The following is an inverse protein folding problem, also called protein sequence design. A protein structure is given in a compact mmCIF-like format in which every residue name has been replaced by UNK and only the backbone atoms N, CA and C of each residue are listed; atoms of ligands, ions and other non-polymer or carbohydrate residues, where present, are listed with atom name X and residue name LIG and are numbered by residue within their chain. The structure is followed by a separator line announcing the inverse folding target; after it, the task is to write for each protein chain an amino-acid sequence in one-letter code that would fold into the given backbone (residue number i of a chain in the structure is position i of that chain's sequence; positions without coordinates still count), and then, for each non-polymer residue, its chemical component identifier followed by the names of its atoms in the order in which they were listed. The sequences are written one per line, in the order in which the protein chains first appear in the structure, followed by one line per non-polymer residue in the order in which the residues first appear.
data_IF_750484824793
#
_entry.id   IF_750484824793
#
_cell.length_a   1.000
_cell.length_b   1.000
_cell.length_c   1.000
_cell.angle_alpha   90.00
_cell.angle_beta   90.00
_cell.angle_gamma   90.00
#
_symmetry.space_group_name_H-M   'P 1'
#
loop_
_entity.id
_entity.type
_entity.pdbx_description
1 polymer ?
2 non-polymer ?
3 non-polymer ?
4 non-polymer ?
5 non-polymer ?
6 non-polymer ?
7 water ?
#
# COMPACT_ATOMS: atom_id res chain seq x y z
N UNK A 1 -4.69 -5.35 15.22
CA UNK A 1 -3.71 -5.06 14.16
C UNK A 1 -3.46 -3.58 14.08
N UNK A 2 -2.98 -3.14 12.92
CA UNK A 2 -2.57 -1.73 12.71
C UNK A 2 -3.66 -0.73 12.97
N UNK A 3 -4.86 -0.98 12.44
CA UNK A 3 -5.98 -0.05 12.64
C UNK A 3 -6.36 0.08 14.09
N UNK A 4 -6.44 -1.05 14.77
CA UNK A 4 -6.74 -0.98 16.21
C UNK A 4 -5.61 -0.23 16.94
N UNK A 5 -4.35 -0.43 16.54
CA UNK A 5 -3.25 0.28 17.18
C UNK A 5 -3.40 1.79 17.07
N UNK A 6 -3.85 2.25 15.92
CA UNK A 6 -4.14 3.69 15.73
C UNK A 6 -5.20 4.13 16.74
N UNK A 7 -6.23 3.30 16.96
CA UNK A 7 -7.26 3.63 17.94
C UNK A 7 -6.70 3.65 19.38
N UNK A 8 -5.86 2.68 19.72
CA UNK A 8 -5.20 2.63 21.04
C UNK A 8 -4.38 3.89 21.27
N UNK A 9 -3.55 4.22 20.30
CA UNK A 9 -2.65 5.39 20.41
C UNK A 9 -3.47 6.66 20.54
N UNK A 10 -4.47 6.84 19.68
CA UNK A 10 -5.33 8.02 19.73
C UNK A 10 -6.06 8.12 21.05
N UNK A 11 -6.39 6.97 21.66
CA UNK A 11 -7.09 7.01 22.93
C UNK A 11 -6.36 7.69 24.06
N UNK A 12 -5.04 7.66 24.00
CA UNK A 12 -4.19 8.30 25.01
C UNK A 12 -3.04 9.00 24.31
N UNK A 13 -3.38 9.83 23.31
CA UNK A 13 -2.41 10.34 22.35
C UNK A 13 -1.22 11.04 22.96
N UNK A 14 -1.47 11.99 23.86
CA UNK A 14 -0.39 12.80 24.45
C UNK A 14 0.60 11.92 25.23
N UNK A 15 0.08 10.97 26.00
CA UNK A 15 0.89 10.06 26.81
C UNK A 15 1.77 9.16 25.95
N UNK A 16 1.19 8.56 24.94
CA UNK A 16 1.97 7.71 24.04
C UNK A 16 2.99 8.52 23.26
N UNK A 17 2.57 9.70 22.81
CA UNK A 17 3.51 10.59 22.07
C UNK A 17 4.73 10.93 22.89
N UNK A 18 4.52 11.38 24.11
CA UNK A 18 5.66 11.77 24.95
C UNK A 18 6.60 10.60 25.14
N UNK A 19 6.02 9.43 25.42
CA UNK A 19 6.83 8.23 25.78
C UNK A 19 7.58 7.67 24.57
N UNK A 20 6.97 7.71 23.39
CA UNK A 20 7.65 7.30 22.19
C UNK A 20 8.76 8.30 21.78
N UNK A 21 8.46 9.58 21.87
CA UNK A 21 9.46 10.58 21.53
C UNK A 21 10.63 10.48 22.49
N UNK A 22 10.37 10.31 23.79
CA UNK A 22 11.47 10.10 24.74
C UNK A 22 12.26 8.82 24.45
N UNK A 23 11.58 7.73 24.06
CA UNK A 23 12.32 6.52 23.71
C UNK A 23 13.29 6.78 22.52
N UNK A 24 12.81 7.54 21.54
CA UNK A 24 13.59 7.98 20.41
C UNK A 24 14.80 8.81 20.84
N UNK A 25 14.56 9.87 21.61
CA UNK A 25 15.66 10.74 22.00
C UNK A 25 16.68 10.02 22.85
N UNK A 26 16.21 9.07 23.66
CA UNK A 26 17.14 8.34 24.52
C UNK A 26 17.91 7.23 23.79
N UNK A 27 17.28 6.63 22.77
CA UNK A 27 17.97 5.64 21.94
C UNK A 27 19.03 6.30 21.04
N UNK A 28 18.74 7.51 20.57
CA UNK A 28 19.57 8.23 19.59
C UNK A 28 19.90 9.62 20.12
N UNK A 29 20.80 9.71 21.10
CA UNK A 29 21.02 11.03 21.66
C UNK A 29 21.55 12.08 20.67
N UNK A 30 22.22 11.68 19.59
CA UNK A 30 22.65 12.65 18.56
C UNK A 30 21.46 13.33 17.89
N UNK A 31 20.30 12.67 17.90
CA UNK A 31 19.08 13.26 17.30
C UNK A 31 18.57 14.51 18.04
N UNK A 32 18.88 14.62 19.33
CA UNK A 32 18.56 15.85 20.09
C UNK A 32 19.06 17.14 19.46
N UNK A 33 20.07 17.03 18.57
CA UNK A 33 20.55 18.15 17.71
C UNK A 33 19.45 18.95 16.99
N UNK A 34 18.40 18.25 16.55
CA UNK A 34 17.23 18.81 15.90
C UNK A 34 16.26 19.45 16.89
N UNK A 35 16.53 19.25 18.19
CA UNK A 35 15.67 19.66 19.29
C UNK A 35 16.53 20.29 20.37
N UNK A 36 17.18 21.38 19.97
CA UNK A 36 18.11 22.04 20.84
C UNK A 36 17.50 22.52 22.20
N UNK A 37 16.20 22.80 22.23
CA UNK A 37 15.55 23.30 23.44
C UNK A 37 15.16 22.20 24.45
N UNK A 38 15.40 20.94 24.09
CA UNK A 38 15.22 19.81 25.02
C UNK A 38 16.52 19.25 25.55
N UNK A 39 17.64 19.86 25.22
CA UNK A 39 18.95 19.43 25.75
C UNK A 39 19.01 19.66 27.28
N UNK A 40 19.68 18.73 27.97
CA UNK A 40 19.97 18.90 29.37
C UNK A 40 18.80 18.76 30.32
N UNK A 41 17.80 17.97 29.91
CA UNK A 41 16.59 17.73 30.67
C UNK A 41 16.28 16.21 30.71
N UNK A 42 15.93 15.71 31.88
CA UNK A 42 15.57 14.31 32.03
C UNK A 42 14.15 14.12 31.48
N UNK A 43 13.71 12.86 31.44
CA UNK A 43 12.38 12.57 30.90
C UNK A 43 11.29 13.31 31.65
N UNK A 44 11.34 13.27 32.98
CA UNK A 44 10.28 13.90 33.75
C UNK A 44 10.38 15.44 33.67
N UNK A 45 11.59 15.98 33.54
CA UNK A 45 11.80 17.43 33.36
C UNK A 45 11.15 17.87 32.02
N UNK A 46 11.33 17.06 30.96
CA UNK A 46 10.66 17.31 29.70
C UNK A 46 9.14 17.27 29.82
N UNK A 47 8.59 16.17 30.36
CA UNK A 47 7.13 15.94 30.42
C UNK A 47 6.37 17.05 31.20
N UNK A 48 7.09 17.65 32.16
CA UNK A 48 6.54 18.72 33.00
C UNK A 48 6.28 19.98 32.20
N UNK A 49 7.09 20.22 31.16
CA UNK A 49 6.92 21.41 30.31
C UNK A 49 5.71 21.25 29.40
N UNK A 50 4.72 22.15 29.54
CA UNK A 50 3.53 22.12 28.70
C UNK A 50 3.90 22.15 27.21
N UNK A 51 4.98 22.84 26.85
CA UNK A 51 5.37 22.88 25.42
C UNK A 51 5.77 21.52 24.84
N UNK A 52 6.29 20.67 25.71
CA UNK A 52 6.72 19.33 25.26
C UNK A 52 5.50 18.46 24.96
N UNK A 53 4.54 18.47 25.86
CA UNK A 53 3.31 17.68 25.61
C UNK A 53 2.56 18.24 24.41
N UNK A 54 2.54 19.56 24.28
CA UNK A 54 1.81 20.20 23.17
C UNK A 54 2.45 19.79 21.83
N UNK A 55 3.77 19.87 21.74
CA UNK A 55 4.51 19.56 20.51
C UNK A 55 4.29 18.09 20.18
N UNK A 56 4.53 17.22 21.15
CA UNK A 56 4.49 15.77 20.89
C UNK A 56 3.09 15.33 20.47
N UNK A 57 2.06 15.92 21.08
CA UNK A 57 0.70 15.61 20.68
C UNK A 57 0.40 16.04 19.22
N UNK A 58 0.80 17.24 18.84
CA UNK A 58 0.53 17.72 17.49
C UNK A 58 1.27 16.84 16.49
N UNK A 59 2.50 16.44 16.83
CA UNK A 59 3.26 15.55 15.96
C UNK A 59 2.54 14.22 15.80
N UNK A 60 2.20 13.59 16.91
CA UNK A 60 1.58 12.26 16.83
C UNK A 60 0.19 12.29 16.24
N UNK A 61 -0.53 13.39 16.40
CA UNK A 61 -1.80 13.52 15.73
C UNK A 61 -1.61 13.41 14.21
N UNK A 62 -0.64 14.13 13.64
CA UNK A 62 -0.39 14.03 12.21
C UNK A 62 0.10 12.63 11.83
N UNK A 63 0.96 12.04 12.66
CA UNK A 63 1.41 10.68 12.39
C UNK A 63 0.22 9.73 12.31
N UNK A 64 -0.74 9.88 13.21
CA UNK A 64 -1.91 8.98 13.23
C UNK A 64 -2.78 9.24 12.01
N UNK A 65 -2.92 10.49 11.59
CA UNK A 65 -3.71 10.79 10.38
C UNK A 65 -3.03 10.08 9.16
N UNK A 66 -1.70 10.17 9.06
CA UNK A 66 -0.95 9.54 7.99
C UNK A 66 -1.13 8.02 8.06
N UNK A 67 -1.04 7.45 9.26
CA UNK A 67 -1.22 6.01 9.41
C UNK A 67 -2.62 5.57 9.02
N UNK A 68 -3.59 6.35 9.41
CA UNK A 68 -4.99 5.99 9.16
C UNK A 68 -5.32 6.10 7.67
N UNK A 69 -4.67 7.05 6.97
CA UNK A 69 -4.92 7.18 5.52
C UNK A 69 -4.14 6.18 4.67
N UNK A 70 -3.19 5.47 5.27
CA UNK A 70 -2.39 4.47 4.56
C UNK A 70 -3.29 3.30 4.13
N UNK A 71 -2.83 2.60 3.11
CA UNK A 71 -3.46 1.33 2.69
C UNK A 71 -2.43 0.25 2.91
N UNK A 72 -2.76 -0.79 3.66
CA UNK A 72 -1.80 -1.87 3.90
C UNK A 72 -0.43 -1.36 4.34
N UNK A 73 -0.46 -0.38 5.25
CA UNK A 73 0.78 0.21 5.79
C UNK A 73 1.65 0.94 4.77
N UNK A 74 1.07 1.31 3.65
CA UNK A 74 1.74 2.14 2.65
C UNK A 74 1.11 3.52 2.71
N UNK A 75 1.89 4.52 3.14
CA UNK A 75 1.29 5.85 3.24
C UNK A 75 1.08 6.48 1.86
N UNK A 76 0.12 7.39 1.80
CA UNK A 76 -0.09 8.20 0.61
C UNK A 76 1.15 9.05 0.26
N UNK A 77 1.42 9.12 -1.03
CA UNK A 77 2.51 9.96 -1.54
C UNK A 77 2.22 11.41 -1.15
N UNK A 78 0.94 11.83 -1.16
CA UNK A 78 0.61 13.20 -0.77
C UNK A 78 0.96 13.49 0.66
N UNK A 79 0.75 12.51 1.55
CA UNK A 79 1.12 12.70 2.95
C UNK A 79 2.64 12.72 3.10
N UNK A 80 3.31 11.85 2.36
CA UNK A 80 4.77 11.91 2.37
C UNK A 80 5.26 13.31 1.91
N UNK A 81 4.62 13.86 0.86
CA UNK A 81 5.06 15.16 0.36
C UNK A 81 4.84 16.24 1.40
N UNK A 82 3.72 16.18 2.10
CA UNK A 82 3.44 17.17 3.19
C UNK A 82 4.58 17.14 4.18
N UNK A 83 4.97 15.93 4.58
CA UNK A 83 6.06 15.81 5.53
C UNK A 83 7.43 16.31 5.01
N UNK A 84 7.72 16.12 3.73
CA UNK A 84 8.92 16.63 3.13
C UNK A 84 8.90 18.17 3.09
N UNK A 85 7.76 18.74 2.71
CA UNK A 85 7.64 20.17 2.42
C UNK A 85 7.47 21.03 3.66
N UNK A 86 7.10 20.44 4.80
CA UNK A 86 6.93 21.23 6.04
C UNK A 86 8.19 22.01 6.34
N UNK A 87 8.04 23.32 6.58
CA UNK A 87 9.20 24.15 6.88
C UNK A 87 10.00 23.61 8.07
N UNK A 88 9.27 23.07 9.06
CA UNK A 88 9.87 22.50 10.28
C UNK A 88 10.79 21.30 9.98
N UNK A 89 10.58 20.68 8.81
CA UNK A 89 11.39 19.53 8.39
C UNK A 89 12.49 19.81 7.36
N UNK A 90 12.85 21.07 7.16
CA UNK A 90 13.85 21.41 6.16
C UNK A 90 15.27 20.78 6.36
N UNK A 91 15.77 20.64 7.58
CA UNK A 91 17.11 19.98 7.75
C UNK A 91 17.18 18.46 7.49
N UNK A 92 16.03 17.79 7.34
CA UNK A 92 15.93 16.38 7.69
C UNK A 92 16.21 15.49 6.52
N UNK A 93 16.64 14.26 6.84
CA UNK A 93 16.82 13.23 5.83
C UNK A 93 16.06 11.97 6.26
N UNK A 94 15.98 10.98 5.37
CA UNK A 94 15.11 9.83 5.69
C UNK A 94 15.58 9.04 6.94
N UNK A 95 16.88 9.06 7.22
CA UNK A 95 17.42 8.41 8.42
C UNK A 95 16.86 8.97 9.70
N UNK A 96 16.51 10.26 9.73
CA UNK A 96 15.86 10.78 10.92
C UNK A 96 14.53 10.02 11.20
N UNK A 97 13.76 9.79 10.12
CA UNK A 97 12.49 9.07 10.19
C UNK A 97 12.70 7.57 10.46
N UNK A 98 13.72 6.98 9.84
CA UNK A 98 14.05 5.58 10.08
C UNK A 98 14.28 5.33 11.56
N UNK A 99 15.08 6.18 12.18
CA UNK A 99 15.38 6.07 13.62
C UNK A 99 14.12 6.22 14.50
N UNK A 100 13.28 7.17 14.16
CA UNK A 100 12.05 7.39 14.91
C UNK A 100 11.24 6.08 14.93
N UNK A 101 11.10 5.48 13.77
CA UNK A 101 10.30 4.25 13.66
C UNK A 101 11.00 3.04 14.29
N UNK A 102 12.32 2.94 14.23
CA UNK A 102 12.99 1.85 14.97
C UNK A 102 12.65 2.01 16.49
N UNK A 103 12.73 3.25 16.99
CA UNK A 103 12.45 3.48 18.42
C UNK A 103 10.99 3.21 18.75
N UNK A 104 10.08 3.57 17.84
CA UNK A 104 8.66 3.36 18.05
C UNK A 104 8.31 1.86 18.11
N UNK A 105 8.92 1.10 17.22
CA UNK A 105 8.73 -0.35 17.20
C UNK A 105 9.30 -1.01 18.44
N UNK A 106 10.50 -0.61 18.85
CA UNK A 106 11.12 -1.14 20.05
C UNK A 106 10.23 -0.87 21.27
N UNK A 107 9.71 0.36 21.36
CA UNK A 107 8.77 0.73 22.44
C UNK A 107 7.54 -0.15 22.45
N UNK A 108 6.98 -0.38 21.27
CA UNK A 108 5.80 -1.27 21.20
C UNK A 108 6.12 -2.69 21.64
N UNK A 109 7.23 -3.24 21.16
CA UNK A 109 7.66 -4.57 21.57
C UNK A 109 7.93 -4.73 23.08
N UNK A 110 8.36 -3.68 23.75
CA UNK A 110 8.67 -3.70 25.20
C UNK A 110 7.43 -3.38 26.06
N UNK A 111 6.34 -2.93 25.42
CA UNK A 111 5.10 -2.57 26.09
C UNK A 111 4.46 -3.87 26.50
N UNK A 112 3.66 -3.89 27.53
CA UNK A 112 2.96 -5.15 27.90
C UNK A 112 1.92 -5.56 26.88
N UNK A 113 1.84 -4.83 25.75
CA UNK A 113 0.62 -4.78 24.98
C UNK A 113 0.73 -5.41 23.62
N UNK A 114 -0.46 -5.66 23.04
CA UNK A 114 -0.58 -6.42 21.82
C UNK A 114 -0.57 -5.53 20.58
N UNK A 115 0.33 -4.54 20.55
CA UNK A 115 0.56 -3.79 19.33
C UNK A 115 1.00 -4.74 18.19
N UNK A 116 0.66 -4.39 16.97
CA UNK A 116 1.08 -5.12 15.77
C UNK A 116 2.42 -4.53 15.33
N UNK A 117 3.47 -4.89 16.06
CA UNK A 117 4.76 -4.24 15.88
C UNK A 117 5.33 -4.43 14.46
N UNK A 118 5.04 -5.58 13.86
CA UNK A 118 5.55 -5.84 12.52
C UNK A 118 4.87 -4.88 11.51
N UNK A 119 3.61 -4.56 11.74
CA UNK A 119 2.90 -3.62 10.86
C UNK A 119 3.52 -2.22 10.97
N UNK A 120 3.83 -1.80 12.18
CA UNK A 120 4.51 -0.51 12.41
C UNK A 120 5.91 -0.47 11.79
N UNK A 121 6.66 -1.56 11.89
CA UNK A 121 8.04 -1.58 11.36
C UNK A 121 8.01 -1.36 9.85
N UNK A 122 7.06 -2.05 9.21
CA UNK A 122 6.80 -1.97 7.75
C UNK A 122 6.23 -0.61 7.32
N UNK A 123 5.26 -0.08 8.07
CA UNK A 123 4.82 1.30 7.88
C UNK A 123 6.01 2.27 7.91
N UNK A 124 6.88 2.13 8.89
CA UNK A 124 8.08 2.99 8.91
C UNK A 124 8.95 2.83 7.67
N UNK A 125 9.16 1.60 7.23
CA UNK A 125 9.98 1.35 6.03
C UNK A 125 9.29 1.95 4.79
N UNK A 126 7.99 1.75 4.68
CA UNK A 126 7.23 2.30 3.56
C UNK A 126 7.17 3.82 3.59
N UNK A 127 7.14 4.39 4.80
CA UNK A 127 7.14 5.87 4.93
C UNK A 127 8.51 6.42 4.50
N UNK A 128 9.59 5.80 4.94
CA UNK A 128 10.94 6.16 4.48
C UNK A 128 11.04 6.14 2.96
N UNK A 129 10.55 5.06 2.33
CA UNK A 129 10.54 4.94 0.86
C UNK A 129 9.74 6.07 0.22
N UNK A 130 8.58 6.35 0.78
CA UNK A 130 7.71 7.42 0.30
C UNK A 130 8.30 8.81 0.46
N UNK A 131 9.01 9.03 1.56
CA UNK A 131 9.71 10.30 1.77
C UNK A 131 10.75 10.53 0.70
N UNK A 132 11.50 9.46 0.39
CA UNK A 132 12.49 9.49 -0.66
C UNK A 132 11.86 9.80 -2.01
N UNK A 133 10.77 9.11 -2.33
CA UNK A 133 10.08 9.35 -3.58
C UNK A 133 9.51 10.77 -3.68
N UNK A 134 9.18 11.37 -2.54
CA UNK A 134 8.64 12.75 -2.50
C UNK A 134 9.74 13.80 -2.36
N UNK A 135 10.98 13.36 -2.40
CA UNK A 135 12.13 14.24 -2.60
C UNK A 135 13.01 14.48 -1.40
N UNK A 136 12.82 13.75 -0.30
CA UNK A 136 13.73 13.89 0.85
C UNK A 136 15.03 13.13 0.58
N UNK A 137 16.16 13.75 0.95
CA UNK A 137 17.47 13.11 0.85
C UNK A 137 17.67 12.03 1.88
N UNK B 1 6.34 -15.32 -2.69
CA UNK B 1 5.37 -14.25 -2.45
C UNK B 1 4.94 -13.53 -3.72
N UNK B 2 4.45 -12.31 -3.56
CA UNK B 2 3.87 -11.55 -4.65
C UNK B 2 4.89 -11.27 -5.74
N UNK B 3 6.10 -10.82 -5.39
CA UNK B 3 7.14 -10.54 -6.41
C UNK B 3 7.55 -11.78 -7.20
N UNK B 4 7.64 -12.93 -6.52
CA UNK B 4 7.98 -14.17 -7.20
C UNK B 4 6.84 -14.54 -8.14
N UNK B 5 5.61 -14.34 -7.69
CA UNK B 5 4.46 -14.65 -8.53
C UNK B 5 4.46 -13.87 -9.85
N UNK B 6 4.91 -12.61 -9.79
CA UNK B 6 5.03 -11.82 -11.02
C UNK B 6 6.00 -12.52 -11.99
N UNK B 7 7.13 -13.00 -11.46
CA UNK B 7 8.11 -13.72 -12.27
C UNK B 7 7.51 -15.02 -12.79
N UNK B 8 6.77 -15.73 -11.95
CA UNK B 8 6.13 -16.98 -12.39
C UNK B 8 5.16 -16.73 -13.57
N UNK B 9 4.29 -15.75 -13.41
CA UNK B 9 3.31 -15.39 -14.43
C UNK B 9 4.01 -14.91 -15.70
N UNK B 10 5.02 -14.04 -15.56
CA UNK B 10 5.75 -13.58 -16.73
C UNK B 10 6.47 -14.67 -17.50
N UNK B 11 6.89 -15.75 -16.81
CA UNK B 11 7.57 -16.87 -17.47
C UNK B 11 6.69 -17.65 -18.44
N UNK B 12 5.37 -17.60 -18.24
CA UNK B 12 4.43 -18.27 -19.16
C UNK B 12 3.22 -17.34 -19.40
N UNK B 13 3.47 -16.08 -19.75
CA UNK B 13 2.43 -15.06 -19.58
C UNK B 13 1.27 -15.21 -20.55
N UNK B 14 1.52 -15.61 -21.79
CA UNK B 14 0.43 -15.78 -22.75
C UNK B 14 -0.56 -16.82 -22.24
N UNK B 15 -0.04 -17.95 -21.76
CA UNK B 15 -0.92 -18.99 -21.24
C UNK B 15 -1.66 -18.61 -19.96
N UNK B 16 -0.98 -18.00 -19.02
CA UNK B 16 -1.64 -17.56 -17.80
C UNK B 16 -2.68 -16.47 -18.09
N UNK B 17 -2.36 -15.55 -18.98
CA UNK B 17 -3.26 -14.46 -19.31
C UNK B 17 -4.56 -15.01 -19.89
N UNK B 18 -4.43 -15.87 -20.89
CA UNK B 18 -5.58 -16.47 -21.56
C UNK B 18 -6.49 -17.20 -20.56
N UNK B 19 -5.87 -18.01 -19.73
CA UNK B 19 -6.55 -18.89 -18.76
C UNK B 19 -7.20 -18.10 -17.62
N UNK B 20 -6.54 -17.03 -17.15
CA UNK B 20 -7.15 -16.19 -16.10
C UNK B 20 -8.32 -15.38 -16.65
N UNK B 21 -8.13 -14.80 -17.84
CA UNK B 21 -9.19 -14.04 -18.43
C UNK B 21 -10.38 -14.92 -18.79
N UNK B 22 -10.13 -16.15 -19.24
CA UNK B 22 -11.23 -17.08 -19.49
C UNK B 22 -11.93 -17.45 -18.18
N UNK B 23 -11.17 -17.66 -17.10
CA UNK B 23 -11.78 -17.92 -15.80
C UNK B 23 -12.73 -16.81 -15.40
N UNK B 24 -12.32 -15.56 -15.64
CA UNK B 24 -13.13 -14.37 -15.36
C UNK B 24 -14.42 -14.39 -16.20
N UNK B 25 -14.28 -14.61 -17.52
CA UNK B 25 -15.44 -14.61 -18.39
C UNK B 25 -16.42 -15.74 -18.11
N UNK B 26 -15.88 -16.88 -17.65
CA UNK B 26 -16.73 -18.04 -17.37
C UNK B 26 -17.36 -17.93 -15.98
N UNK B 27 -16.66 -17.32 -15.03
CA UNK B 27 -17.28 -17.09 -13.71
C UNK B 27 -18.38 -16.04 -13.75
N UNK B 28 -18.22 -15.03 -14.61
CA UNK B 28 -19.06 -13.85 -14.69
C UNK B 28 -19.53 -13.67 -16.13
N UNK B 29 -20.42 -14.59 -16.62
CA UNK B 29 -20.83 -14.49 -18.00
C UNK B 29 -21.43 -13.17 -18.46
N UNK B 30 -22.12 -12.44 -17.57
CA UNK B 30 -22.67 -11.15 -17.96
C UNK B 30 -21.60 -10.13 -18.31
N UNK B 31 -20.35 -10.36 -17.88
CA UNK B 31 -19.24 -9.51 -18.28
C UNK B 31 -18.96 -9.45 -19.80
N UNK B 32 -19.45 -10.43 -20.56
CA UNK B 32 -19.44 -10.30 -22.02
C UNK B 32 -20.34 -9.16 -22.57
N UNK B 33 -21.04 -8.45 -21.70
CA UNK B 33 -21.73 -7.21 -22.07
C UNK B 33 -20.73 -6.21 -22.71
N UNK B 34 -19.50 -6.17 -22.17
CA UNK B 34 -18.42 -5.30 -22.67
C UNK B 34 -17.65 -5.86 -23.86
N UNK B 35 -17.85 -7.15 -24.17
CA UNK B 35 -17.13 -7.88 -25.23
C UNK B 35 -18.15 -8.67 -26.08
N UNK B 36 -19.05 -7.96 -26.76
CA UNK B 36 -20.14 -8.60 -27.52
C UNK B 36 -19.67 -9.65 -28.54
N UNK B 37 -18.50 -9.40 -29.13
CA UNK B 37 -17.76 -10.33 -30.01
C UNK B 37 -17.42 -11.72 -29.43
N UNK B 38 -17.37 -11.82 -28.11
CA UNK B 38 -17.02 -13.08 -27.45
C UNK B 38 -18.21 -14.00 -27.20
N UNK B 39 -19.41 -13.53 -27.49
CA UNK B 39 -20.65 -14.30 -27.23
C UNK B 39 -20.70 -15.53 -28.17
N UNK B 40 -21.18 -16.64 -27.63
CA UNK B 40 -21.33 -17.91 -28.38
C UNK B 40 -20.06 -18.61 -28.83
N UNK B 41 -18.99 -18.44 -28.04
CA UNK B 41 -17.67 -18.97 -28.35
C UNK B 41 -17.19 -19.80 -27.19
N UNK B 42 -16.66 -20.99 -27.48
CA UNK B 42 -15.97 -21.77 -26.49
C UNK B 42 -14.60 -21.09 -26.19
N UNK B 43 -13.96 -21.53 -25.10
CA UNK B 43 -12.62 -21.05 -24.76
C UNK B 43 -11.63 -21.20 -25.93
N UNK B 44 -11.61 -22.37 -26.58
CA UNK B 44 -10.63 -22.57 -27.64
C UNK B 44 -10.94 -21.66 -28.82
N UNK B 45 -12.22 -21.36 -29.06
CA UNK B 45 -12.58 -20.43 -30.14
C UNK B 45 -12.13 -19.03 -29.81
N UNK B 46 -12.30 -18.64 -28.52
CA UNK B 46 -11.83 -17.32 -28.08
C UNK B 46 -10.34 -17.17 -28.25
N UNK B 47 -9.59 -18.22 -27.91
CA UNK B 47 -8.14 -18.22 -27.98
C UNK B 47 -7.59 -18.20 -29.41
N UNK B 48 -8.48 -18.39 -30.39
CA UNK B 48 -8.15 -18.24 -31.83
C UNK B 48 -8.70 -16.94 -32.45
N UNK B 49 -9.27 -16.04 -31.63
CA UNK B 49 -9.75 -14.75 -32.13
C UNK B 49 -8.73 -13.70 -31.80
N UNK B 50 -8.24 -13.04 -32.84
CA UNK B 50 -7.09 -12.14 -32.71
C UNK B 50 -7.24 -11.07 -31.62
N UNK B 51 -8.42 -10.50 -31.51
CA UNK B 51 -8.61 -9.36 -30.58
C UNK B 51 -8.63 -9.87 -29.13
N UNK B 52 -9.18 -11.08 -28.90
CA UNK B 52 -9.10 -11.69 -27.59
C UNK B 52 -7.63 -11.94 -27.21
N UNK B 53 -6.85 -12.53 -28.10
CA UNK B 53 -5.45 -12.80 -27.83
C UNK B 53 -4.70 -11.50 -27.57
N UNK B 54 -4.90 -10.55 -28.48
CA UNK B 54 -4.08 -9.32 -28.46
C UNK B 54 -4.35 -8.51 -27.17
N UNK B 55 -5.66 -8.22 -26.92
CA UNK B 55 -6.20 -7.63 -25.62
C UNK B 55 -5.66 -8.34 -24.40
N UNK B 56 -5.98 -9.62 -24.24
CA UNK B 56 -5.57 -10.37 -23.03
C UNK B 56 -4.03 -10.22 -22.77
N UNK B 57 -3.26 -10.30 -23.83
CA UNK B 57 -1.83 -10.08 -23.78
C UNK B 57 -1.50 -8.70 -23.19
N UNK B 58 -2.14 -7.67 -23.75
CA UNK B 58 -1.94 -6.26 -23.30
C UNK B 58 -2.29 -6.07 -21.87
N UNK B 59 -3.44 -6.59 -21.49
CA UNK B 59 -3.92 -6.54 -20.13
C UNK B 59 -2.84 -7.04 -19.20
N UNK B 60 -2.39 -8.27 -19.42
CA UNK B 60 -1.49 -8.93 -18.47
C UNK B 60 -0.11 -8.32 -18.49
N UNK B 61 0.37 -7.93 -19.66
CA UNK B 61 1.66 -7.23 -19.75
C UNK B 61 1.62 -6.00 -18.85
N UNK B 62 0.56 -5.21 -18.97
CA UNK B 62 0.45 -3.99 -18.16
C UNK B 62 0.15 -4.31 -16.71
N UNK B 63 -0.71 -5.31 -16.44
CA UNK B 63 -1.05 -5.66 -15.05
C UNK B 63 0.22 -6.04 -14.31
N UNK B 64 1.12 -6.76 -14.98
CA UNK B 64 2.34 -7.21 -14.32
C UNK B 64 3.26 -6.05 -14.02
N UNK B 65 3.32 -5.08 -14.92
CA UNK B 65 4.04 -3.82 -14.64
C UNK B 65 3.47 -3.09 -13.42
N UNK B 66 2.16 -2.98 -13.36
CA UNK B 66 1.52 -2.29 -12.23
C UNK B 66 1.80 -3.03 -10.92
N UNK B 67 1.69 -4.36 -10.95
CA UNK B 67 2.10 -5.21 -9.80
C UNK B 67 3.56 -5.01 -9.42
N UNK B 68 4.43 -4.96 -10.41
CA UNK B 68 5.85 -4.82 -10.17
C UNK B 68 6.22 -3.47 -9.57
N UNK B 69 5.46 -2.42 -9.93
CA UNK B 69 5.75 -1.10 -9.40
C UNK B 69 5.09 -0.85 -8.05
N UNK B 70 4.22 -1.76 -7.59
CA UNK B 70 3.52 -1.60 -6.35
C UNK B 70 4.50 -1.76 -5.16
N UNK B 71 4.11 -1.21 -4.03
CA UNK B 71 4.79 -1.45 -2.75
C UNK B 71 3.78 -2.17 -1.88
N UNK B 72 4.17 -3.31 -1.36
CA UNK B 72 3.26 -4.11 -0.51
C UNK B 72 1.85 -4.25 -1.07
N UNK B 73 1.81 -4.53 -2.38
CA UNK B 73 0.54 -4.76 -3.07
C UNK B 73 -0.32 -3.53 -3.23
N UNK B 74 0.26 -2.34 -3.03
CA UNK B 74 -0.45 -1.08 -3.20
C UNK B 74 0.13 -0.43 -4.46
N UNK B 75 -0.70 -0.30 -5.49
CA UNK B 75 -0.19 0.28 -6.72
C UNK B 75 0.11 1.76 -6.63
N UNK B 76 0.98 2.22 -7.52
CA UNK B 76 1.18 3.66 -7.68
C UNK B 76 -0.08 4.35 -8.11
N UNK B 77 -0.32 5.52 -7.52
CA UNK B 77 -1.44 6.33 -7.94
C UNK B 77 -1.37 6.67 -9.42
N UNK B 78 -0.16 6.94 -9.93
CA UNK B 78 -0.01 7.18 -11.37
C UNK B 78 -0.49 6.04 -12.29
N UNK B 79 -0.28 4.82 -11.85
CA UNK B 79 -0.78 3.67 -12.61
C UNK B 79 -2.29 3.63 -12.61
N UNK B 80 -2.91 3.95 -11.48
CA UNK B 80 -4.37 3.99 -11.40
C UNK B 80 -4.93 5.09 -12.32
N UNK B 81 -4.31 6.28 -12.31
CA UNK B 81 -4.78 7.36 -13.18
C UNK B 81 -4.66 7.01 -14.66
N UNK B 82 -3.58 6.34 -15.04
CA UNK B 82 -3.42 5.87 -16.42
C UNK B 82 -4.53 4.90 -16.83
N UNK B 83 -4.83 3.95 -15.96
CA UNK B 83 -5.90 2.98 -16.23
C UNK B 83 -7.26 3.66 -16.38
N UNK B 84 -7.57 4.61 -15.48
CA UNK B 84 -8.83 5.32 -15.55
C UNK B 84 -8.98 6.09 -16.83
N UNK B 85 -7.91 6.79 -17.24
CA UNK B 85 -7.95 7.70 -18.38
C UNK B 85 -7.67 7.05 -19.75
N UNK B 86 -7.66 5.72 -19.83
CA UNK B 86 -7.63 5.00 -21.10
C UNK B 86 -9.02 5.09 -21.78
N UNK B 87 -9.04 5.49 -23.04
CA UNK B 87 -10.31 5.76 -23.74
C UNK B 87 -11.15 4.49 -23.94
N UNK B 88 -10.47 3.36 -24.19
CA UNK B 88 -11.15 2.05 -24.29
C UNK B 88 -11.79 1.51 -22.97
N UNK B 89 -11.40 2.09 -21.82
CA UNK B 89 -12.01 1.84 -20.51
C UNK B 89 -13.13 2.80 -20.07
N UNK B 90 -13.57 3.68 -20.98
CA UNK B 90 -14.76 4.51 -20.71
C UNK B 90 -15.92 3.55 -20.52
N UNK B 91 -16.81 3.87 -19.59
CA UNK B 91 -17.92 2.95 -19.28
C UNK B 91 -17.57 1.69 -18.48
N UNK B 92 -16.29 1.46 -18.15
CA UNK B 92 -15.97 0.49 -17.10
C UNK B 92 -16.22 1.12 -15.74
N UNK B 93 -16.44 0.24 -14.76
CA UNK B 93 -16.57 0.64 -13.37
C UNK B 93 -15.67 -0.29 -12.54
N UNK B 94 -15.48 0.08 -11.28
CA UNK B 94 -14.54 -0.71 -10.46
C UNK B 94 -14.99 -2.15 -10.31
N UNK B 95 -16.29 -2.39 -10.39
CA UNK B 95 -16.82 -3.76 -10.32
C UNK B 95 -16.27 -4.68 -11.39
N UNK B 96 -16.00 -4.16 -12.58
CA UNK B 96 -15.39 -4.98 -13.64
C UNK B 96 -14.02 -5.51 -13.18
N UNK B 97 -13.25 -4.64 -12.53
CA UNK B 97 -11.90 -4.98 -12.05
C UNK B 97 -11.92 -5.89 -10.83
N UNK B 98 -12.84 -5.62 -9.90
CA UNK B 98 -13.06 -6.45 -8.74
C UNK B 98 -13.26 -7.91 -9.17
N UNK B 99 -14.16 -8.09 -10.13
CA UNK B 99 -14.50 -9.42 -10.65
C UNK B 99 -13.31 -10.12 -11.28
N UNK B 100 -12.54 -9.39 -12.06
CA UNK B 100 -11.32 -9.93 -12.66
C UNK B 100 -10.42 -10.48 -11.57
N UNK B 101 -10.20 -9.70 -10.54
CA UNK B 101 -9.31 -10.15 -9.44
C UNK B 101 -9.87 -11.28 -8.57
N UNK B 102 -11.17 -11.33 -8.42
CA UNK B 102 -11.77 -12.48 -7.71
C UNK B 102 -11.48 -13.76 -8.50
N UNK B 103 -11.68 -13.71 -9.81
CA UNK B 103 -11.40 -14.88 -10.69
C UNK B 103 -9.91 -15.25 -10.69
N UNK B 104 -9.06 -14.22 -10.74
CA UNK B 104 -7.63 -14.42 -10.67
C UNK B 104 -7.20 -15.16 -9.38
N UNK B 105 -7.68 -14.68 -8.25
CA UNK B 105 -7.34 -15.29 -6.95
C UNK B 105 -7.86 -16.72 -6.89
N UNK B 106 -9.08 -16.93 -7.37
CA UNK B 106 -9.68 -18.28 -7.38
C UNK B 106 -8.81 -19.22 -8.22
N UNK B 107 -8.43 -18.75 -9.38
CA UNK B 107 -7.57 -19.52 -10.30
C UNK B 107 -6.26 -19.90 -9.60
N UNK B 108 -5.65 -18.94 -8.90
CA UNK B 108 -4.41 -19.22 -8.19
C UNK B 108 -4.61 -20.28 -7.09
N UNK B 109 -5.69 -20.15 -6.34
CA UNK B 109 -5.95 -21.09 -5.23
C UNK B 109 -6.25 -22.51 -5.69
N UNK B 110 -6.78 -22.64 -6.91
CA UNK B 110 -7.07 -23.92 -7.54
C UNK B 110 -5.87 -24.53 -8.28
N UNK B 111 -4.86 -23.72 -8.58
CA UNK B 111 -3.71 -24.16 -9.36
C UNK B 111 -2.85 -25.09 -8.52
N UNK B 112 -2.01 -25.87 -9.15
CA UNK B 112 -1.15 -26.75 -8.31
C UNK B 112 -0.01 -26.07 -7.52
N UNK B 113 0.15 -24.75 -7.73
CA UNK B 113 1.41 -24.01 -7.53
C UNK B 113 1.33 -22.97 -6.44
N UNK B 114 2.49 -22.61 -5.90
CA UNK B 114 2.61 -21.96 -4.59
C UNK B 114 2.44 -20.43 -4.67
N UNK B 115 1.42 -19.99 -5.42
CA UNK B 115 1.10 -18.55 -5.52
C UNK B 115 0.70 -18.01 -4.17
N UNK B 116 1.00 -16.72 -3.96
CA UNK B 116 0.62 -16.06 -2.71
C UNK B 116 -0.73 -15.40 -2.96
N UNK B 117 -1.78 -16.21 -2.96
CA UNK B 117 -3.11 -15.76 -3.37
C UNK B 117 -3.66 -14.62 -2.51
N UNK B 118 -3.32 -14.61 -1.24
CA UNK B 118 -3.77 -13.56 -0.38
C UNK B 118 -3.17 -12.22 -0.80
N UNK B 119 -1.91 -12.22 -1.26
CA UNK B 119 -1.31 -10.94 -1.77
C UNK B 119 -2.03 -10.46 -3.01
N UNK B 120 -2.40 -11.35 -3.92
CA UNK B 120 -3.17 -10.96 -5.10
C UNK B 120 -4.56 -10.44 -4.76
N UNK B 121 -5.17 -11.00 -3.74
CA UNK B 121 -6.46 -10.53 -3.28
C UNK B 121 -6.32 -9.07 -2.80
N UNK B 122 -5.29 -8.83 -2.00
CA UNK B 122 -4.98 -7.48 -1.50
C UNK B 122 -4.71 -6.52 -2.66
N UNK B 123 -3.88 -6.97 -3.60
CA UNK B 123 -3.53 -6.15 -4.79
C UNK B 123 -4.79 -5.73 -5.53
N UNK B 124 -5.70 -6.69 -5.77
CA UNK B 124 -6.95 -6.40 -6.45
C UNK B 124 -7.81 -5.39 -5.73
N UNK B 125 -7.95 -5.57 -4.43
CA UNK B 125 -8.70 -4.60 -3.60
C UNK B 125 -8.03 -3.21 -3.64
N UNK B 126 -6.71 -3.19 -3.52
CA UNK B 126 -5.96 -1.94 -3.49
C UNK B 126 -5.99 -1.23 -4.83
N UNK B 127 -5.97 -2.01 -5.93
CA UNK B 127 -6.08 -1.43 -7.24
C UNK B 127 -7.48 -0.82 -7.40
N UNK B 128 -8.51 -1.54 -7.00
CA UNK B 128 -9.85 -1.01 -7.08
C UNK B 128 -9.97 0.30 -6.28
N UNK B 129 -9.42 0.34 -5.08
CA UNK B 129 -9.45 1.56 -4.27
C UNK B 129 -8.76 2.70 -4.98
N UNK B 130 -7.60 2.43 -5.55
CA UNK B 130 -6.83 3.44 -6.28
C UNK B 130 -7.55 3.92 -7.51
N UNK B 131 -8.22 3.00 -8.24
CA UNK B 131 -9.01 3.37 -9.41
C UNK B 131 -10.14 4.32 -9.00
N UNK B 132 -10.81 4.02 -7.91
CA UNK B 132 -11.89 4.88 -7.38
C UNK B 132 -11.34 6.28 -7.08
N UNK B 133 -10.25 6.35 -6.34
CA UNK B 133 -9.59 7.62 -5.98
C UNK B 133 -9.15 8.42 -7.20
N UNK B 134 -8.77 7.72 -8.26
CA UNK B 134 -8.39 8.34 -9.52
C UNK B 134 -9.56 8.76 -10.44
N UNK B 135 -10.81 8.40 -10.09
CA UNK B 135 -12.01 8.81 -10.80
C UNK B 135 -12.86 7.77 -11.47
N UNK B 136 -12.55 6.48 -11.31
CA UNK B 136 -13.43 5.44 -11.92
C UNK B 136 -14.70 5.33 -11.12
N UNK B 137 -15.86 5.14 -11.80
CA UNK B 137 -17.13 5.04 -11.10
C UNK B 137 -17.33 3.65 -10.56
#
# INVERSE_FOLDING_TARGET
GFKQDIATLRGDLRTYAQDIFLAFLNKYPDEKRNFKNYVGKSDQELKSMAKFGDHTEKVFNLMMEVADRATDCVPLASDASTLVQMKQHSGLTTGNFEKLFVALVEYMRASGQSFDSQSWDRFGKNLVSALSSAGMK
GFKQDIATLRGDLRTYAQDIFLAFLNKYPDEKRNFKNYVGKSDQELKSMAKFGDHTEKVFNLMMEVADRATDCVPLASDASTLVQMKQHSGLTTGNFEKLFVALVEYMRASGQSFDSQSWDRFGKNLVSALSSAGMK
#
